data_IF_479226591378
#
_entry.id   IF_479226591378
#
_cell.length_a   1.000
_cell.length_b   1.000
_cell.length_c   1.000
_cell.angle_alpha   90.00
_cell.angle_beta   90.00
_cell.angle_gamma   90.00
#
_symmetry.space_group_name_H-M   'P 1'
#
loop_
_entity.id
_entity.type
_entity.pdbx_description
1 polymer ?
#
# COMPACT_ATOMS: atom_id res chain seq x y z
N UNK A 1 7.26 23.61 -11.04
CA UNK A 1 6.09 24.07 -11.34
C UNK A 1 5.42 24.60 -12.81
N UNK A 2 6.30 25.55 -13.45
CA UNK A 2 5.76 25.61 -14.66
C UNK A 2 5.60 24.97 -15.56
N UNK A 3 6.53 23.72 -15.88
CA UNK A 3 6.49 22.64 -16.82
C UNK A 3 5.16 21.73 -16.68
N UNK A 4 4.66 21.48 -15.43
CA UNK A 4 3.35 21.41 -15.24
C UNK A 4 2.22 22.06 -16.24
N UNK A 5 2.32 23.36 -16.10
CA UNK A 5 1.54 24.07 -15.91
C UNK A 5 1.38 24.03 -17.83
N UNK A 6 2.71 24.14 -18.65
CA UNK A 6 3.56 24.25 -19.73
C UNK A 6 2.44 22.89 -21.10
N UNK A 7 2.81 21.49 -19.83
CA UNK A 7 2.75 20.48 -20.35
C UNK A 7 0.78 20.41 -20.20
N UNK A 8 0.54 20.87 -19.45
CA UNK A 8 -1.21 21.24 -19.45
C UNK A 8 -1.70 22.27 -20.12
N UNK A 9 -0.84 23.22 -21.32
CA UNK A 9 -1.52 23.77 -21.83
C UNK A 9 -1.09 23.17 -23.28
N UNK A 10 -0.03 22.24 -23.80
CA UNK A 10 -0.27 22.01 -24.81
C UNK A 10 -1.18 21.06 -25.05
N UNK A 11 -1.58 19.81 -24.12
CA UNK A 11 -2.93 19.12 -24.52
C UNK A 11 -3.95 19.49 -24.43
N UNK A 12 -4.16 20.86 -25.20
CA UNK A 12 -5.51 21.61 -25.81
C UNK A 12 -6.72 21.54 -25.05
N UNK A 13 -7.41 22.43 -25.31
CA UNK A 13 -8.94 22.53 -24.96
C UNK A 13 -9.27 22.71 -23.47
N UNK A 14 -8.96 22.82 -22.80
CA UNK A 14 -10.33 23.00 -21.39
C UNK A 14 -9.05 23.39 -20.40
N UNK A 15 -9.24 25.28 -20.12
CA UNK A 15 -8.36 25.95 -18.92
C UNK A 15 -9.75 25.10 -17.82
N UNK A 16 -9.22 24.24 -17.49
CA UNK A 16 -9.59 23.40 -16.24
C UNK A 16 -8.94 24.28 -15.26
N UNK A 17 -10.18 24.94 -14.13
CA UNK A 17 -9.15 25.69 -13.50
C UNK A 17 -8.69 24.51 -12.22
N UNK A 18 -7.24 25.41 -11.77
CA UNK A 18 -6.83 25.05 -10.96
C UNK A 18 -7.93 24.60 -9.83
N UNK A 19 -8.26 24.74 -9.25
CA UNK A 19 -9.35 24.52 -7.84
C UNK A 19 -10.17 23.38 -8.52
N UNK A 20 -10.66 23.23 -9.57
CA UNK A 20 -11.23 22.00 -10.24
C UNK A 20 -10.48 20.79 -10.21
N UNK A 21 -9.26 20.79 -10.77
CA UNK A 21 -8.11 19.50 -10.55
C UNK A 21 -7.75 19.67 -9.25
N UNK A 22 -7.61 20.29 -8.48
CA UNK A 22 -7.61 20.04 -7.09
C UNK A 22 -8.33 19.21 -6.31
N UNK A 23 -9.87 19.98 -6.69
CA UNK A 23 -11.08 19.13 -5.96
C UNK A 23 -11.09 17.70 -6.35
N UNK A 24 -10.60 17.32 -7.73
CA UNK A 24 -10.97 16.11 -8.56
C UNK A 24 -9.79 15.22 -7.74
N UNK A 25 -8.51 15.38 -7.86
CA UNK A 25 -7.54 14.65 -7.01
C UNK A 25 -7.75 14.75 -5.42
N UNK A 26 -8.46 15.69 -4.75
CA UNK A 26 -8.82 15.46 -3.02
C UNK A 26 -9.92 14.21 -3.17
N UNK A 27 -11.06 14.36 -3.93
CA UNK A 27 -11.96 13.51 -4.09
C UNK A 27 -11.72 12.32 -4.36
N UNK A 28 -10.93 12.41 -5.35
CA UNK A 28 -10.30 10.93 -5.85
C UNK A 28 -9.28 9.79 -4.22
N UNK A 29 -8.37 10.89 -3.82
CA UNK A 29 -7.98 10.06 -2.53
C UNK A 29 -8.92 9.65 -1.58
N UNK A 30 -9.51 10.72 -1.64
CA UNK A 30 -10.91 10.65 -0.43
C UNK A 30 -11.69 9.13 -0.90
N UNK A 31 -11.74 8.82 -1.84
CA UNK A 31 -12.72 7.80 -2.14
C UNK A 31 -11.75 6.80 -2.09
N UNK A 32 -10.39 6.55 -2.50
CA UNK A 32 -9.69 5.32 -2.43
C UNK A 32 -9.37 4.94 -0.64
N UNK A 33 -9.91 6.62 0.30
CA UNK A 33 -9.16 5.76 1.82
C UNK A 33 -10.62 5.11 2.16
N UNK A 34 -12.18 5.78 1.93
CA UNK A 34 -13.19 4.89 2.20
C UNK A 34 -13.55 3.65 1.75
N UNK A 35 -12.67 3.18 0.45
CA UNK A 35 -12.80 1.78 -0.28
C UNK A 35 -11.92 0.77 0.88
N UNK A 36 -10.49 2.07 1.20
CA UNK A 36 -9.77 1.19 1.59
C UNK A 36 -10.15 0.77 3.33
N UNK A 37 -10.91 1.74 4.14
CA UNK A 37 -11.39 1.57 5.24
C UNK A 37 -12.70 0.75 5.22
N UNK A 38 -13.67 0.35 3.98
CA UNK A 38 -14.40 -0.33 4.12
C UNK A 38 -14.18 -1.81 4.17
N UNK A 39 -13.09 -2.20 3.45
CA UNK A 39 -12.63 -3.59 3.60
C UNK A 39 -11.87 -3.67 4.16
N UNK A 40 -11.12 -2.84 5.21
CA UNK A 40 -10.32 -3.18 6.74
C UNK A 40 -11.60 -3.79 7.85
N UNK A 41 -12.96 -2.78 7.18
CA UNK A 41 -13.90 -3.28 8.64
C UNK A 41 -14.39 -4.53 8.38
N UNK A 42 -14.68 -4.89 7.08
CA UNK A 42 -15.43 -6.04 6.44
C UNK A 42 -13.96 -7.22 7.25
N UNK A 43 -13.13 -7.36 6.46
CA UNK A 43 -12.08 -8.42 7.33
C UNK A 43 -11.93 -8.49 8.62
N UNK A 44 -12.35 -7.30 9.43
CA UNK A 44 -12.19 -7.27 10.61
C UNK A 44 -13.75 -8.21 11.49
N UNK A 45 -14.78 -7.68 10.30
CA UNK A 45 -16.14 -8.83 10.80
C UNK A 45 -16.05 -9.68 10.36
N UNK A 46 -15.78 -10.64 9.18
CA UNK A 46 -15.36 -11.67 9.07
C UNK A 46 -14.29 -12.28 9.29
N UNK A 47 -13.61 -12.13 10.47
CA UNK A 47 -12.46 -12.49 11.20
C UNK A 47 -12.80 -12.88 12.37
N UNK A 48 -13.84 -11.97 12.92
CA UNK A 48 -14.79 -11.95 14.27
C UNK A 48 -15.65 -13.01 14.34
N UNK A 49 -15.97 -13.24 13.18
CA UNK A 49 -17.18 -14.47 12.78
C UNK A 49 -16.19 -15.89 12.79
N UNK A 50 -15.00 -15.67 12.04
CA UNK A 50 -14.19 -17.15 11.94
C UNK A 50 -13.89 -17.45 12.86
N UNK A 51 -12.82 -16.73 14.22
CA UNK A 51 -12.36 -16.77 14.78
C UNK A 51 -12.72 -16.39 16.33
N UNK A 52 -13.83 -15.36 16.39
CA UNK A 52 -14.17 -14.89 17.81
C UNK A 52 -13.08 -13.79 18.00
N UNK A 53 -13.18 -13.24 19.50
CA UNK A 53 -11.97 -12.16 20.18
C UNK A 53 -10.45 -13.02 19.93
N UNK A 54 -10.17 -13.47 19.86
CA UNK A 54 -8.75 -14.11 20.16
C UNK A 54 -8.50 -14.15 18.37
N UNK A 55 -8.99 -14.36 17.21
CA UNK A 55 -8.87 -14.04 15.67
C UNK A 55 -8.77 -12.60 15.87
N UNK A 56 -9.29 -11.99 16.07
CA UNK A 56 -9.58 -9.96 16.38
C UNK A 56 -8.12 -9.54 17.06
N UNK A 57 -8.12 -10.26 18.23
CA UNK A 57 -6.94 -9.94 19.13
C UNK A 57 -5.89 -9.90 18.05
N UNK A 58 -5.39 -11.44 17.63
CA UNK A 58 -4.17 -11.60 16.65
C UNK A 58 -4.01 -10.91 15.42
N UNK A 59 -5.01 -10.49 15.18
CA UNK A 59 -5.09 -9.16 13.70
C UNK A 59 -4.34 -8.08 14.35
N UNK A 60 -5.18 -7.39 15.40
CA UNK A 60 -4.84 -5.90 16.17
C UNK A 60 -3.17 -6.55 16.63
N UNK A 61 -2.83 -7.47 17.03
CA UNK A 61 -1.17 -7.35 17.61
C UNK A 61 -0.21 -7.46 16.03
N UNK A 62 -0.88 -7.90 15.14
CA UNK A 62 -0.35 -7.95 13.70
C UNK A 62 -0.36 -6.38 13.02
N UNK A 63 -1.21 -5.71 13.79
CA UNK A 63 -1.41 -3.93 12.76
C UNK A 63 0.34 -3.64 13.24
N UNK A 64 0.81 -3.77 13.88
CA UNK A 64 2.21 -2.24 14.64
C UNK A 64 3.34 -3.23 13.07
N UNK A 65 3.03 -4.01 12.39
CA UNK A 65 3.98 -4.96 11.83
C UNK A 65 4.25 -4.36 10.15
N UNK A 66 2.42 -5.09 10.25
CA UNK A 66 1.49 -3.52 8.62
C UNK A 66 2.01 -2.69 8.98
N UNK A 67 2.48 -1.58 9.76
CA UNK A 67 2.64 -0.19 9.65
C UNK A 67 4.17 -0.08 9.66
N UNK A 68 4.54 -0.92 9.92
CA UNK A 68 6.23 -0.93 9.80
C UNK A 68 6.50 -1.47 8.32
N UNK A 69 5.84 -2.30 7.92
CA UNK A 69 5.98 -3.03 6.19
C UNK A 69 5.21 -1.36 5.28
N UNK A 70 4.10 -1.13 5.88
CA UNK A 70 3.74 0.56 4.90
C UNK A 70 4.43 1.29 5.01
N UNK A 71 4.70 2.02 5.86
CA UNK A 71 5.88 2.86 6.06
C UNK A 71 7.13 2.46 5.48
N UNK A 72 7.77 1.69 5.25
CA UNK A 72 9.39 1.67 4.54
C UNK A 72 8.68 1.68 3.05
N UNK A 73 7.71 0.93 2.72
CA UNK A 73 7.35 0.90 1.12
C UNK A 73 6.74 1.99 0.80
N UNK A 74 5.78 3.09 1.48
CA UNK A 74 5.60 3.85 1.30
C UNK A 74 6.90 5.36 1.22
N UNK A 75 7.96 5.11 1.96
CA UNK A 75 9.28 5.68 1.88
C UNK A 75 10.31 5.65 0.75
N UNK A 76 9.93 4.62 0.42
CA UNK A 76 10.96 3.68 -0.58
C UNK A 76 10.25 4.74 -1.78
N UNK A 77 8.77 4.09 -2.16
CA UNK A 77 8.24 4.68 -3.38
C UNK A 77 7.54 6.07 -3.13
N UNK A 78 7.43 6.65 -2.46
CA UNK A 78 7.11 8.18 -2.67
C UNK A 78 8.18 8.93 -3.09
N UNK A 79 9.42 8.74 -1.94
CA UNK A 79 11.04 9.19 -2.82
C UNK A 79 11.53 9.06 -3.62
N UNK A 80 11.46 7.38 -4.09
CA UNK A 80 11.65 7.81 -5.44
C UNK A 80 10.82 8.14 -6.53
N UNK A 81 9.44 8.18 -6.75
CA UNK A 81 8.33 8.33 -7.57
C UNK A 81 8.74 10.17 -7.73
N UNK A 82 9.07 10.86 -6.85
CA UNK A 82 9.56 12.44 -6.58
C UNK A 82 10.88 12.45 -7.69
N UNK A 83 11.62 11.73 -7.27
CA UNK A 83 13.15 11.99 -8.24
C UNK A 83 12.40 11.47 -9.52
N UNK A 84 11.86 10.46 -9.94
CA UNK A 84 11.11 10.17 -11.25
C UNK A 84 10.54 11.11 -12.28
N UNK A 85 9.69 11.79 -11.17
CA UNK A 85 8.90 13.38 -11.91
C UNK A 85 9.49 14.16 -12.09
N UNK A 86 10.58 14.42 -11.25
CA UNK A 86 12.04 15.62 -11.36
C UNK A 86 12.54 15.39 -12.76
N UNK A 87 13.09 14.03 -12.95
CA UNK A 87 13.66 13.69 -13.74
C UNK A 87 12.84 13.60 -15.22
N UNK A 88 11.69 12.76 -15.05
CA UNK A 88 10.92 12.70 -16.69
C UNK A 88 11.00 14.31 -17.14
N UNK A 89 10.84 15.04 -15.71
CA UNK A 89 10.66 16.45 -16.19
C UNK A 89 11.75 17.37 -16.87
N UNK A 90 12.86 16.81 -16.63
CA UNK A 90 14.10 17.55 -17.09
C UNK A 90 14.47 16.52 -18.40
N UNK A 91 13.54 15.65 -18.90
CA UNK A 91 13.86 15.06 -19.92
C UNK A 91 14.88 13.92 -19.81
N UNK A 92 15.67 13.78 -18.66
CA UNK A 92 16.76 13.00 -18.21
C UNK A 92 16.57 10.76 -18.84
N UNK A 93 17.73 10.82 -19.75
CA UNK A 93 17.39 9.62 -19.80
C UNK A 93 16.97 8.64 -19.15
N UNK A 94 17.46 8.53 -18.06
CA UNK A 94 17.60 7.38 -17.12
C UNK A 94 16.01 7.59 -15.95
N UNK A 95 15.06 8.27 -16.45
CA UNK A 95 14.10 8.56 -15.44
C UNK A 95 13.34 7.43 -15.33
N UNK A 96 13.26 5.93 -15.51
CA UNK A 96 12.95 5.16 -15.61
C UNK A 96 13.59 4.23 -14.74
N UNK A 97 14.65 4.17 -14.50
CA UNK A 97 15.71 3.39 -14.08
C UNK A 97 15.59 3.92 -12.00
N UNK A 98 15.10 5.18 -11.96
CA UNK A 98 14.19 5.46 -10.26
C UNK A 98 12.97 4.55 -9.56
N UNK A 99 12.79 3.69 -11.40
CA UNK A 99 11.58 2.64 -10.82
C UNK A 99 12.00 1.37 -10.60
N UNK A 100 12.65 1.25 -11.18
CA UNK A 100 13.75 -0.08 -11.00
C UNK A 100 14.49 -0.36 -9.97
N UNK A 101 15.23 0.66 -9.94
CA UNK A 101 16.16 0.84 -8.31
C UNK A 101 15.24 0.59 -7.27
N UNK A 102 14.00 1.20 -7.23
CA UNK A 102 12.97 1.42 -6.31
C UNK A 102 12.57 -0.20 -5.96
N UNK A 103 12.11 -0.47 -7.03
CA UNK A 103 11.52 -2.12 -6.74
C UNK A 103 12.43 -3.14 -6.05
N UNK A 104 13.50 -3.05 -6.84
CA UNK A 104 15.08 -3.59 -6.10
C UNK A 104 15.28 -3.37 -4.98
N UNK A 105 15.14 -2.05 -3.93
CA UNK A 105 15.47 -2.00 -3.08
C UNK A 105 14.08 -2.08 -2.15
N UNK A 106 13.10 -1.63 -2.54
CA UNK A 106 11.77 -2.24 -1.93
C UNK A 106 11.92 -4.20 -1.98
N UNK A 107 12.01 -4.86 -2.63
CA UNK A 107 12.47 -6.27 -2.41
C UNK A 107 13.81 -7.05 -1.53
N UNK A 108 14.79 -6.51 -1.26
CA UNK A 108 15.83 -6.36 -0.56
C UNK A 108 15.52 -5.91 0.38
N UNK A 109 14.81 -4.95 1.19
CA UNK A 109 14.43 -5.05 2.53
C UNK A 109 13.38 -5.73 3.15
N UNK A 110 11.97 -6.22 2.32
CA UNK A 110 11.28 -6.81 2.51
C UNK A 110 11.39 -8.63 2.50
N UNK A 111 12.83 -9.05 2.18
CA UNK A 111 13.41 -10.29 2.56
C UNK A 111 13.53 -10.55 4.00
N UNK A 112 14.02 -9.31 4.54
CA UNK A 112 14.20 -9.12 5.93
C UNK A 112 12.68 -9.50 6.60
N UNK A 113 11.85 -8.88 6.11
CA UNK A 113 10.29 -9.52 6.44
C UNK A 113 10.22 -10.94 6.43
N UNK A 114 10.09 -11.10 5.60
CA UNK A 114 10.00 -12.91 4.84
C UNK A 114 10.65 -13.98 5.69
N UNK A 115 12.25 -13.40 5.97
CA UNK A 115 13.13 -14.05 6.82
C UNK A 115 12.56 -14.17 8.16
N UNK A 116 12.05 -12.81 8.90
CA UNK A 116 11.51 -12.53 10.46
C UNK A 116 10.53 -13.33 10.57
N UNK A 117 9.34 -13.31 9.24
CA UNK A 117 8.22 -14.10 9.33
C UNK A 117 8.04 -15.57 9.25
N UNK A 118 9.47 -16.09 8.89
CA UNK A 118 9.31 -17.74 8.76
C UNK A 118 10.02 -17.89 10.04
N UNK A 119 11.16 -17.62 10.80
CA UNK A 119 11.71 -18.08 11.46
C UNK A 119 11.20 -17.64 12.85
N UNK A 120 11.08 -16.16 12.76
CA UNK A 120 10.37 -15.78 14.11
C UNK A 120 9.22 -15.01 14.77
N UNK A 121 8.33 -15.79 13.75
CA UNK A 121 6.78 -15.53 13.73
C UNK A 121 6.12 -15.36 15.13
N UNK A 122 6.21 -16.62 15.65
CA UNK A 122 5.65 -16.08 16.89
C UNK A 122 6.62 -15.82 18.13
N UNK A 123 7.79 -15.53 18.22
CA UNK A 123 8.65 -14.51 18.95
C UNK A 123 8.02 -13.13 18.86
N UNK A 124 7.91 -12.73 17.60
CA UNK A 124 7.45 -11.75 17.25
C UNK A 124 6.14 -11.03 18.17
N UNK A 125 5.37 -11.94 17.77
CA UNK A 125 3.83 -12.12 18.55
C UNK A 125 4.06 -12.23 20.33
N UNK A 126 4.87 -12.85 20.82
CA UNK A 126 5.31 -12.73 22.02
C UNK A 126 6.22 -11.35 22.40
N UNK A 127 6.60 -10.80 21.71
CA UNK A 127 6.98 -9.50 22.01
C UNK A 127 6.16 -8.54 21.75
N UNK A 128 5.62 -8.58 21.15
CA UNK A 128 4.12 -7.60 20.55
C UNK A 128 2.72 -7.68 22.24
N UNK A 129 2.98 -8.44 23.13
CA UNK A 129 2.21 -9.18 24.07
C UNK A 129 1.34 -10.35 24.33
N UNK A 130 1.51 -11.05 22.84
CA UNK A 130 0.30 -12.39 22.83
C UNK A 130 1.03 -13.50 23.79
N UNK A 131 -0.43 -13.62 24.45
CA UNK A 131 -0.07 -15.03 25.45
C UNK A 131 0.23 -16.30 24.28
N UNK A 132 0.25 -17.17 25.04
CA UNK A 132 0.74 -18.78 24.18
C UNK A 132 -0.71 -19.06 23.40
N UNK A 133 -1.84 -18.41 24.20
CA UNK A 133 -3.21 -18.68 23.88
C UNK A 133 -3.02 -18.08 22.03
N UNK A 134 -2.86 -16.79 22.04
CA UNK A 134 -3.54 -15.68 20.66
C UNK A 134 -2.13 -16.33 20.00
N UNK A 135 -0.87 -16.63 20.38
CA UNK A 135 0.37 -16.76 19.50
C UNK A 135 0.17 -18.29 18.75
N UNK A 136 -1.17 -19.24 19.49
CA UNK A 136 -1.36 -20.20 18.64
C UNK A 136 -2.37 -20.10 17.87
N UNK A 137 -3.33 -19.26 17.47
CA UNK A 137 -4.54 -18.61 17.05
C UNK A 137 -3.77 -18.00 16.09
N UNK A 138 -3.18 -17.24 15.96
CA UNK A 138 -2.63 -16.25 14.75
C UNK A 138 -0.88 -16.07 14.92
N UNK A 139 -0.26 -17.68 15.16
CA UNK A 139 1.25 -17.70 14.58
C UNK A 139 1.32 -17.91 12.78
N UNK A 140 0.42 -19.01 12.38
CA UNK A 140 0.25 -18.82 10.94
C UNK A 140 -0.35 -17.92 10.04
N UNK A 141 -0.94 -16.98 10.25
CA UNK A 141 -1.72 -15.80 10.27
C UNK A 141 -0.18 -14.79 9.88
N UNK A 142 0.23 -14.57 10.62
CA UNK A 142 1.34 -13.51 10.85
C UNK A 142 2.84 -14.17 10.25
N UNK A 143 3.06 -15.37 10.15
CA UNK A 143 3.97 -16.38 8.97
C UNK A 143 3.64 -15.47 7.99
N UNK A 144 2.23 -16.23 7.55
CA UNK A 144 1.31 -15.83 5.92
C UNK A 144 1.88 -14.47 5.58
N UNK A 145 1.46 -13.60 6.46
CA UNK A 145 1.31 -11.85 6.19
C UNK A 145 2.76 -11.37 6.10
N UNK A 146 3.61 -11.84 6.73
CA UNK A 146 5.07 -11.52 6.99
C UNK A 146 5.66 -11.69 5.23
N UNK A 147 5.43 -13.21 5.06
CA UNK A 147 6.28 -13.72 3.87
C UNK A 147 5.29 -13.02 2.48
N UNK A 148 4.32 -12.58 2.63
CA UNK A 148 3.60 -11.74 1.59
C UNK A 148 4.21 -10.06 1.38
N UNK A 149 5.33 -9.74 2.55
CA UNK A 149 5.44 -8.81 2.69
C UNK A 149 6.07 -7.79 1.63
N UNK A 150 6.87 -8.59 0.41
CA UNK A 150 7.31 -8.17 -0.97
C UNK A 150 5.74 -7.59 -2.09
N UNK A 151 4.84 -8.35 -1.75
CA UNK A 151 3.83 -7.99 -2.75
C UNK A 151 3.30 -6.80 -2.01
N UNK A 152 3.25 -6.77 -0.76
CA UNK A 152 2.75 -5.07 -0.24
C UNK A 152 3.65 -3.90 -0.46
N UNK A 153 4.78 -3.85 -0.35
CA UNK A 153 5.68 -2.97 -0.70
C UNK A 153 5.70 -2.35 -1.72
N UNK A 154 6.10 -3.68 -2.74
CA UNK A 154 5.82 -3.38 -4.29
C UNK A 154 4.68 -2.47 -4.44
N UNK A 155 3.57 -3.10 -4.17
CA UNK A 155 1.96 -2.55 -4.42
C UNK A 155 1.87 -0.90 -3.67
N UNK A 156 2.63 -0.57 -2.67
CA UNK A 156 2.86 0.80 -2.38
C UNK A 156 4.01 1.11 -4.07
N UNK A 157 5.15 0.76 -3.65
CA UNK A 157 5.95 1.53 -4.40
C UNK A 157 5.12 2.23 -5.85
N UNK A 158 4.59 0.91 -6.62
CA UNK A 158 3.84 0.97 -8.18
C UNK A 158 2.78 2.27 -7.59
N UNK A 159 2.05 2.30 -6.69
CA UNK A 159 0.80 3.15 -6.13
C UNK A 159 1.69 4.46 -6.13
N UNK A 160 2.37 4.70 -5.86
CA UNK A 160 3.41 6.16 -5.41
C UNK A 160 3.97 6.76 -7.24
N UNK A 161 4.51 5.36 -7.94
CA UNK A 161 4.78 5.78 -8.98
C UNK A 161 3.65 6.46 -9.92
N UNK A 162 2.32 4.88 -9.95
CA UNK A 162 1.31 6.14 -10.87
C UNK A 162 0.83 7.12 -10.72
N UNK A 163 0.38 7.23 -8.80
CA UNK A 163 -0.01 8.66 -8.85
C UNK A 163 0.91 10.24 -9.60
N UNK A 164 2.70 9.86 -9.25
CA UNK A 164 3.15 10.81 -9.67
C UNK A 164 3.43 10.73 -10.70
N UNK A 165 2.88 9.78 -11.97
CA UNK A 165 3.11 9.85 -13.63
C UNK A 165 1.52 10.65 -13.72
N UNK A 166 0.79 11.31 -12.88
CA UNK A 166 -0.42 11.90 -13.15
C UNK A 166 -1.39 10.91 -13.56
N UNK A 167 -1.16 9.92 -13.56
CA UNK A 167 -2.70 9.17 -13.23
C UNK A 167 -3.55 8.52 -12.20
N UNK A 168 -3.72 9.72 -10.66
CA UNK A 168 -4.05 9.25 -9.87
C UNK A 168 -5.39 8.66 -9.89
N UNK A 169 -6.35 9.20 -11.03
CA UNK A 169 -7.40 8.27 -11.12
C UNK A 169 -7.39 6.38 -11.34
N UNK A 170 -6.39 6.06 -12.02
CA UNK A 170 -6.04 4.52 -12.38
C UNK A 170 -5.56 4.08 -11.01
N UNK A 171 -4.61 4.80 -9.98
CA UNK A 171 -4.33 4.64 -9.03
C UNK A 171 -5.40 4.00 -7.68
N UNK A 172 -6.43 4.98 -7.93
CA UNK A 172 -7.93 5.16 -7.38
C UNK A 172 -8.77 4.04 -7.41
N UNK A 173 -9.15 3.63 -8.46
CA UNK A 173 -9.51 2.20 -9.30
C UNK A 173 -9.06 1.13 -9.44
N UNK A 174 -7.86 1.01 -9.20
CA UNK A 174 -7.31 -0.12 -8.59
C UNK A 174 -7.78 -0.77 -7.20
N UNK A 175 -7.11 0.77 -6.62
CA UNK A 175 -7.41 0.23 -4.68
C UNK A 175 -8.77 0.28 -4.84
N UNK A 176 -9.89 0.62 -5.24
CA UNK A 176 -11.42 0.31 -5.00
C UNK A 176 -11.54 -1.29 -5.82
N UNK A 177 -10.99 -1.57 -6.53
CA UNK A 177 -11.57 -2.72 -7.56
C UNK A 177 -10.65 -4.22 -6.48
N UNK A 178 -9.19 -3.74 -6.05
CA UNK A 178 -8.97 -4.30 -5.22
C UNK A 178 -9.52 -4.38 -3.78
N UNK A 179 -10.19 -3.34 -3.30
CA UNK A 179 -10.84 -3.67 -2.10
C UNK A 179 -12.37 -4.37 -2.01
N UNK A 180 -13.25 -4.31 -3.08
CA UNK A 180 -13.97 -4.80 -3.32
C UNK A 180 -13.89 -6.13 -3.70
N UNK A 181 -13.32 -6.53 -4.71
CA UNK A 181 -12.65 -8.08 -4.42
C UNK A 181 -12.34 -8.55 -3.39
N UNK A 182 -11.36 -8.05 -1.94
CA UNK A 182 -11.11 -8.77 -0.98
C UNK A 182 -12.17 -9.19 -0.30
N UNK A 183 -13.54 -8.17 0.03
CA UNK A 183 -14.58 -8.40 0.71
C UNK A 183 -15.47 -9.45 -0.32
N UNK A 184 -15.36 -9.59 -1.67
CA UNK A 184 -16.21 -10.75 -2.60
C UNK A 184 -15.60 -11.98 -1.72
N UNK A 185 -14.06 -12.49 -1.67
CA UNK A 185 -13.44 -13.07 -1.18
C UNK A 185 -13.69 -13.69 0.23
N UNK A 186 -13.25 -12.77 0.71
CA UNK A 186 -13.92 -12.96 2.17
C UNK A 186 -15.18 -13.61 2.96
N UNK A 187 -16.13 -13.35 2.09
CA UNK A 187 -17.73 -13.69 1.56
C UNK A 187 -17.78 -14.96 1.24
N UNK A 188 -16.80 -15.66 0.09
CA UNK A 188 -16.83 -16.72 0.11
C UNK A 188 -16.34 -17.93 0.49
N UNK A 189 -14.68 -17.15 1.05
CA UNK A 189 -14.17 -18.31 1.83
C UNK A 189 -14.96 -18.63 3.43
#
# INVERSE_FOLDING_TARGET
YRFVYDNFREKGKTKMNLTKQFFKYVSQNILGMIGFSCYVLADSYFISIAKGADGLTALNLVMPLYSIIFSIGEMIGVGSAIRYAISKIKKDADADDYFWNALIWCILSSMLFVFAGIFFSADIMRVLGADEHIVAVGNNYTKIFMCFAPMFMCNYVTNAFVRNDGAPGIAMSATLFSSLFNIVFDYIL
#
